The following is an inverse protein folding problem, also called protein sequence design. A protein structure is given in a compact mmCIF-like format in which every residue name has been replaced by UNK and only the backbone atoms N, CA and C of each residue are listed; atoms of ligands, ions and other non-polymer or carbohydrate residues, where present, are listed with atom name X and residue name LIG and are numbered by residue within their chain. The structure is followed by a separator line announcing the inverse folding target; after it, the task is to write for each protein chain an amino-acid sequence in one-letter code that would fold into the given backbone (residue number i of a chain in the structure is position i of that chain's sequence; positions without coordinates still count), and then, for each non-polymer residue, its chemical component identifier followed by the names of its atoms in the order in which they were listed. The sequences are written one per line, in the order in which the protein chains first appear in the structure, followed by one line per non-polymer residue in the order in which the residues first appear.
data_IF_271294393926
#
_entry.id   IF_271294393926
#
_cell.length_a   1.000
_cell.length_b   1.000
_cell.length_c   1.000
_cell.angle_alpha   90.00
_cell.angle_beta   90.00
_cell.angle_gamma   90.00
#
_symmetry.space_group_name_H-M   'P 1'
#
loop_
_entity.id
_entity.type
_entity.pdbx_description
1 polymer ?
#
# COMPACT_ATOMS: atom_id res chain seq x y z
N UNK A 1 93.62 9.85 -24.43
CA UNK A 1 92.45 9.77 -22.99
C UNK A 1 90.45 10.08 -23.94
N UNK A 2 90.02 9.95 -23.34
CA UNK A 2 89.61 9.02 -22.17
C UNK A 2 88.39 8.48 -21.85
N UNK A 3 87.88 7.37 -22.41
CA UNK A 3 86.09 7.13 -22.34
C UNK A 3 85.55 7.15 -20.78
N UNK A 4 84.54 7.96 -21.37
CA UNK A 4 83.91 7.21 -19.74
C UNK A 4 81.87 6.66 -20.18
N UNK A 5 81.96 5.40 -19.68
CA UNK A 5 81.07 4.85 -19.59
C UNK A 5 79.88 5.26 -18.88
N UNK A 6 78.64 5.09 -19.04
CA UNK A 6 77.56 5.44 -18.57
C UNK A 6 76.66 3.80 -18.64
N UNK A 7 76.37 3.64 -17.34
CA UNK A 7 76.01 2.34 -16.97
C UNK A 7 74.20 2.11 -16.79
N UNK A 8 73.54 2.24 -17.76
CA UNK A 8 71.85 1.42 -17.92
C UNK A 8 71.68 0.53 -16.38
N UNK A 9 70.84 1.34 -15.79
CA UNK A 9 70.33 0.36 -14.71
C UNK A 9 69.13 0.17 -14.87
N UNK A 10 68.88 -1.21 -15.47
CA UNK A 10 67.50 -1.17 -15.56
C UNK A 10 66.88 -1.77 -14.41
N UNK A 11 66.05 -1.36 -13.72
CA UNK A 11 64.85 -1.52 -12.82
C UNK A 11 64.13 -2.55 -13.67
N UNK A 12 64.12 -3.78 -12.95
CA UNK A 12 63.44 -4.59 -13.71
C UNK A 12 61.90 -4.85 -12.63
N UNK A 13 61.15 -4.17 -13.41
CA UNK A 13 59.66 -4.03 -13.26
C UNK A 13 59.10 -5.86 -13.58
N UNK A 14 58.43 -6.39 -12.43
CA UNK A 14 57.68 -7.85 -12.74
C UNK A 14 56.75 -7.47 -13.38
N UNK A 15 56.17 -7.72 -14.60
CA UNK A 15 55.18 -7.66 -15.20
C UNK A 15 54.12 -8.67 -14.70
N UNK A 16 53.31 -8.83 -13.92
CA UNK A 16 52.37 -9.54 -13.11
C UNK A 16 51.80 -10.02 -14.41
N UNK A 17 51.68 -11.12 -14.95
CA UNK A 17 50.48 -11.50 -15.72
C UNK A 17 49.20 -11.34 -15.58
N UNK A 18 48.43 -10.49 -16.32
CA UNK A 18 47.10 -10.83 -15.80
C UNK A 18 46.68 -11.81 -16.86
N UNK A 19 46.07 -12.77 -15.38
CA UNK A 19 45.13 -14.36 -16.30
C UNK A 19 44.02 -13.62 -16.61
N UNK A 20 44.39 -13.75 -18.65
CA UNK A 20 43.01 -13.55 -19.35
C UNK A 20 41.52 -14.37 -18.56
N UNK A 21 40.12 -13.88 -19.08
CA UNK A 21 39.26 -15.21 -18.73
C UNK A 21 39.23 -15.87 -20.09
N UNK A 22 39.03 -17.68 -20.31
CA UNK A 22 39.12 -18.45 -20.90
C UNK A 22 37.43 -18.12 -21.54
N UNK A 23 37.35 -18.65 -23.19
CA UNK A 23 36.24 -18.68 -23.87
C UNK A 23 34.88 -19.54 -22.96
N UNK A 24 35.07 -20.09 -22.49
CA UNK A 24 34.82 -21.39 -22.02
C UNK A 24 34.14 -20.85 -20.68
N UNK A 25 34.77 -20.28 -19.82
CA UNK A 25 34.34 -19.60 -18.60
C UNK A 25 33.40 -18.34 -18.75
N UNK A 26 33.66 -17.78 -19.86
CA UNK A 26 32.35 -16.73 -20.28
C UNK A 26 31.16 -17.44 -20.61
N UNK A 27 31.34 -18.62 -21.42
CA UNK A 27 30.49 -19.13 -22.14
C UNK A 27 29.49 -20.01 -20.92
N UNK A 28 30.14 -20.28 -19.70
CA UNK A 28 28.96 -20.96 -18.58
C UNK A 28 28.43 -20.08 -17.54
N UNK A 29 29.13 -18.88 -17.20
CA UNK A 29 28.88 -17.45 -16.85
C UNK A 29 27.56 -16.96 -17.57
N UNK A 30 27.06 -16.72 -18.99
CA UNK A 30 25.50 -16.65 -19.23
C UNK A 30 25.10 -17.68 -19.64
N UNK A 31 25.30 -18.62 -19.38
CA UNK A 31 24.41 -19.76 -19.25
C UNK A 31 23.69 -19.94 -18.20
N UNK A 32 24.64 -19.45 -17.09
CA UNK A 32 23.74 -19.83 -15.70
C UNK A 32 23.13 -18.38 -14.74
N UNK A 33 23.86 -17.02 -15.53
CA UNK A 33 22.57 -15.94 -15.79
C UNK A 33 21.53 -16.13 -16.46
N UNK A 34 21.25 -16.53 -17.76
CA UNK A 34 20.43 -17.07 -18.45
C UNK A 34 18.98 -18.07 -17.63
N UNK A 35 19.63 -18.93 -17.22
CA UNK A 35 18.92 -20.20 -16.18
C UNK A 35 17.99 -19.37 -15.11
N UNK A 36 18.84 -18.02 -13.96
CA UNK A 36 18.92 -17.77 -13.28
C UNK A 36 17.53 -16.52 -13.24
N UNK A 37 18.21 -15.95 -14.75
CA UNK A 37 16.91 -15.10 -14.99
C UNK A 37 15.42 -15.42 -15.36
N UNK A 38 15.16 -16.56 -15.56
CA UNK A 38 14.31 -17.42 -16.13
C UNK A 38 13.55 -17.37 -14.56
N UNK A 39 14.31 -18.01 -13.66
CA UNK A 39 13.56 -18.36 -12.35
C UNK A 39 12.98 -17.48 -11.55
N UNK A 40 13.92 -15.98 -11.65
CA UNK A 40 13.44 -14.83 -10.79
C UNK A 40 11.94 -14.08 -12.02
N UNK A 41 11.87 -14.29 -13.41
CA UNK A 41 11.01 -13.40 -13.71
C UNK A 41 9.87 -14.38 -13.57
N UNK A 42 9.46 -15.35 -13.01
CA UNK A 42 8.01 -16.16 -12.19
C UNK A 42 8.13 -15.61 -10.89
N UNK A 43 8.90 -15.22 -10.11
CA UNK A 43 8.80 -14.92 -8.87
C UNK A 43 8.23 -13.33 -8.56
N UNK A 44 8.04 -12.80 -9.87
CA UNK A 44 7.67 -11.17 -9.49
C UNK A 44 6.07 -11.12 -9.75
N UNK A 45 5.17 -10.85 -9.59
CA UNK A 45 3.58 -10.81 -10.26
C UNK A 45 3.84 -9.41 -10.02
N UNK A 46 4.18 -8.16 -11.13
CA UNK A 46 4.22 -7.07 -11.16
C UNK A 46 2.65 -6.37 -10.31
N UNK A 47 1.63 -6.84 -10.74
CA UNK A 47 0.14 -6.56 -10.72
C UNK A 47 -0.45 -6.93 -9.55
N UNK A 48 0.41 -7.46 -8.45
CA UNK A 48 -0.35 -7.53 -6.85
C UNK A 48 0.48 -6.16 -6.63
N UNK A 49 1.59 -5.87 -7.02
CA UNK A 49 2.69 -5.09 -6.40
C UNK A 49 2.23 -3.54 -6.67
N UNK A 50 1.90 -3.27 -8.00
CA UNK A 50 0.80 -2.16 -8.68
C UNK A 50 -0.42 -2.05 -7.81
N UNK A 51 -1.39 -3.13 -7.40
CA UNK A 51 -2.65 -2.68 -7.01
C UNK A 51 -1.83 -2.57 -5.27
N UNK A 52 -1.10 -3.26 -4.48
CA UNK A 52 -0.97 -2.56 -3.17
C UNK A 52 -0.54 -1.37 -3.32
N UNK A 53 0.30 -0.60 -4.12
CA UNK A 53 0.80 0.76 -4.10
C UNK A 53 -0.41 1.70 -4.35
N UNK A 54 -1.64 0.95 -5.05
CA UNK A 54 -2.87 1.67 -5.35
C UNK A 54 -3.94 1.67 -4.06
N UNK A 55 -3.83 0.61 -3.63
CA UNK A 55 -4.38 0.59 -2.08
C UNK A 55 -3.85 1.21 -0.87
N UNK A 56 -3.03 1.33 -0.88
CA UNK A 56 -1.90 2.16 0.05
C UNK A 56 -2.36 3.98 0.00
N UNK A 57 -1.84 3.90 -1.37
CA UNK A 57 -2.72 5.61 -2.07
C UNK A 57 -4.16 5.83 -1.41
N UNK A 58 -5.16 5.09 -1.54
CA UNK A 58 -6.39 5.24 -1.25
C UNK A 58 -6.38 5.26 -0.47
N UNK A 59 -6.07 4.81 1.10
CA UNK A 59 -5.96 4.23 2.01
C UNK A 59 -5.22 6.05 2.74
N UNK A 60 -4.04 6.46 2.13
CA UNK A 60 -3.71 7.55 2.65
C UNK A 60 -4.62 8.94 2.16
N UNK A 61 -5.32 8.64 0.72
CA UNK A 61 -6.10 9.26 0.54
C UNK A 61 -7.47 9.55 1.14
N UNK A 62 -7.98 8.76 1.51
CA UNK A 62 -8.85 8.72 2.91
C UNK A 62 -8.97 9.71 4.05
N UNK A 63 -7.57 8.98 4.16
CA UNK A 63 -7.15 9.72 6.13
C UNK A 63 -6.99 11.31 5.87
N UNK A 64 -6.35 11.80 4.51
CA UNK A 64 -6.21 13.41 4.42
C UNK A 64 -7.22 14.05 4.34
N UNK A 65 -8.38 13.11 3.68
CA UNK A 65 -9.80 13.59 3.21
C UNK A 65 -10.52 13.69 4.68
N UNK A 66 -10.78 12.68 5.46
CA UNK A 66 -11.18 12.57 7.45
C UNK A 66 -10.84 13.56 7.85
N UNK A 67 -9.35 13.32 7.72
CA UNK A 67 -8.38 14.62 8.98
C UNK A 67 -9.01 16.03 8.32
N UNK A 68 -9.23 16.65 7.03
CA UNK A 68 -9.95 17.56 6.30
C UNK A 68 -11.50 17.79 6.81
N UNK A 69 -11.95 16.83 7.15
CA UNK A 69 -13.58 16.73 7.27
C UNK A 69 -13.50 17.10 8.84
N UNK A 70 -12.38 16.71 9.67
CA UNK A 70 -12.34 17.22 11.14
C UNK A 70 -12.13 18.31 11.44
N UNK A 71 -11.30 18.89 10.90
CA UNK A 71 -11.36 20.44 10.55
C UNK A 71 -12.11 20.90 10.35
N UNK A 72 -13.02 20.99 9.70
CA UNK A 72 -14.61 21.24 8.85
C UNK A 72 -15.29 21.42 9.82
N UNK A 73 -15.35 20.55 10.69
CA UNK A 73 -16.65 19.63 11.56
C UNK A 73 -16.11 21.18 12.89
N UNK A 74 -14.76 21.13 13.20
CA UNK A 74 -13.96 22.06 14.24
C UNK A 74 -14.86 23.11 14.15
N UNK A 75 -14.72 23.81 13.07
CA UNK A 75 -15.27 25.07 13.17
C UNK A 75 -16.70 25.59 12.35
N UNK A 76 -17.41 24.60 11.80
CA UNK A 76 -18.71 24.19 11.38
C UNK A 76 -19.98 23.42 12.35
N UNK A 77 -19.33 22.70 13.76
CA UNK A 77 -20.25 21.79 14.02
C UNK A 77 -20.98 21.11 13.25
N UNK A 78 -20.57 20.97 11.80
CA UNK A 78 -21.12 19.46 11.17
C UNK A 78 -20.37 19.33 10.22
N UNK A 79 -20.52 18.16 9.30
CA UNK A 79 -19.62 17.50 8.49
C UNK A 79 -20.22 18.46 7.06
N UNK A 80 -19.71 18.50 5.46
CA UNK A 80 -20.28 19.48 4.78
C UNK A 80 -21.80 18.55 4.14
N UNK A 81 -22.17 19.08 3.22
CA UNK A 81 -23.18 18.25 2.35
C UNK A 81 -22.31 17.64 1.31
N UNK A 82 -21.59 18.51 0.85
CA UNK A 82 -20.70 17.96 -0.39
C UNK A 82 -18.64 18.18 -0.31
N UNK A 83 -17.92 16.97 -0.48
CA UNK A 83 -16.81 17.76 -0.79
C UNK A 83 -16.37 17.85 -1.64
N UNK A 84 -16.85 16.99 -2.97
CA UNK A 84 -16.86 17.61 -4.41
C UNK A 84 -17.81 18.50 -4.73
N UNK A 85 -17.59 19.30 -6.05
CA UNK A 85 -18.68 20.26 -6.47
C UNK A 85 -19.33 19.26 -7.81
N UNK A 86 -19.24 17.89 -7.90
CA UNK A 86 -19.69 17.10 -9.03
C UNK A 86 -19.47 16.29 -8.76
N UNK A 87 -20.14 14.66 -9.27
CA UNK A 87 -19.81 13.73 -9.03
C UNK A 87 -19.37 12.61 -10.45
N UNK A 88 -18.60 13.31 -10.94
CA UNK A 88 -17.41 13.01 -12.45
C UNK A 88 -16.22 13.90 -12.59
N UNK A 89 -15.71 14.30 -11.25
CA UNK A 89 -15.06 14.94 -10.83
C UNK A 89 -14.49 14.83 -9.80
N UNK A 90 -13.07 15.14 -9.45
CA UNK A 90 -12.32 15.48 -7.94
C UNK A 90 -12.36 16.95 -7.46
N UNK A 91 -12.38 17.78 -7.97
CA UNK A 91 -13.07 18.90 -8.22
C UNK A 91 -13.78 19.58 -6.43
N UNK A 92 -12.77 20.15 -5.70
CA UNK A 92 -13.26 20.41 -4.37
C UNK A 92 -14.96 21.39 -4.33
N UNK A 93 -15.34 20.61 -3.12
CA UNK A 93 -16.76 21.30 -3.16
C UNK A 93 -16.33 23.10 -2.39
N UNK A 94 -16.83 24.38 -2.82
CA UNK A 94 -16.55 25.55 -2.52
C UNK A 94 -16.62 25.67 -1.12
N UNK A 95 -17.36 24.61 -0.25
CA UNK A 95 -17.62 24.70 0.85
C UNK A 95 -16.36 24.32 1.21
N UNK A 96 -15.83 23.33 0.96
CA UNK A 96 -14.65 22.42 1.48
C UNK A 96 -13.10 23.06 1.13
N UNK A 97 -13.34 23.36 -0.14
CA UNK A 97 -12.08 23.84 -0.38
C UNK A 97 -10.95 24.51 0.67
N UNK A 98 -11.53 25.35 1.63
CA UNK A 98 -10.47 25.77 2.48
C UNK A 98 -9.32 25.29 3.67
N UNK A 99 -10.28 23.72 3.43
CA UNK A 99 -9.94 22.78 4.54
C UNK A 99 -9.20 21.55 3.86
N UNK A 100 -8.95 21.76 2.75
CA UNK A 100 -7.86 20.90 1.58
C UNK A 100 -7.52 21.44 0.88
N UNK A 101 -6.51 21.18 0.73
CA UNK A 101 -5.21 21.98 -0.55
C UNK A 101 -5.15 21.36 -1.97
N UNK A 102 -5.78 19.80 -1.88
CA UNK A 102 -5.79 19.21 -3.11
C UNK A 102 -6.41 17.79 -2.83
N UNK A 103 -7.93 17.85 -3.88
CA UNK A 103 -8.60 16.63 -3.23
C UNK A 103 -7.81 15.32 -4.37
N UNK A 104 -8.10 14.51 -3.44
CA UNK A 104 -7.52 13.20 -4.29
C UNK A 104 -8.39 12.56 -5.09
N UNK A 105 -8.24 11.80 -5.66
CA UNK A 105 -8.79 10.99 -7.15
C UNK A 105 -8.60 9.71 -6.96
N UNK A 106 -9.42 8.43 -6.87
CA UNK A 106 -8.37 7.17 -7.05
C UNK A 106 -7.65 7.01 -8.26
N UNK A 107 -6.65 6.87 -7.78
CA UNK A 107 -5.34 6.09 -8.55
C UNK A 107 -5.98 5.36 -9.86
N UNK A 108 -6.65 4.30 -9.98
CA UNK A 108 -6.82 3.74 -10.89
C UNK A 108 -8.06 4.34 -11.94
N UNK A 109 -9.24 4.70 -11.86
CA UNK A 109 -10.39 5.72 -12.05
C UNK A 109 -10.48 6.72 -12.47
N UNK A 110 -9.60 7.29 -12.03
CA UNK A 110 -9.93 9.00 -11.74
C UNK A 110 -10.99 9.95 -11.16
N UNK A 111 -11.86 8.72 -10.77
CA UNK A 111 -12.87 9.55 -10.12
C UNK A 111 -13.30 9.32 -8.66
N UNK A 112 -14.05 10.70 -8.27
CA UNK A 112 -14.04 10.74 -6.85
C UNK A 112 -14.69 9.68 -6.13
N UNK A 113 -14.01 9.54 -4.53
CA UNK A 113 -14.46 8.73 -3.66
C UNK A 113 -16.11 8.77 -3.58
N UNK A 114 -16.57 8.07 -2.96
CA UNK A 114 -18.27 8.12 -2.42
C UNK A 114 -17.84 8.60 -1.22
N UNK A 115 -18.46 9.71 -1.05
CA UNK A 115 -18.66 10.32 0.27
C UNK A 115 -20.49 10.26 0.94
N UNK A 116 -20.83 10.50 2.29
CA UNK A 116 -21.68 10.18 2.88
C UNK A 116 -21.95 10.50 3.96
N UNK A 117 -22.98 11.82 4.31
CA UNK A 117 -23.16 12.51 4.97
C UNK A 117 -24.53 11.51 6.11
N UNK A 118 -24.09 11.46 7.70
CA UNK A 118 -26.22 11.07 8.28
C UNK A 118 -25.61 11.62 9.75
N UNK A 119 -26.63 11.01 10.23
CA UNK A 119 -26.61 11.48 12.08
C UNK A 119 -26.43 12.72 12.23
N UNK A 120 -27.55 13.72 11.10
CA UNK A 120 -27.59 15.56 11.53
C UNK A 120 -26.40 15.89 11.62
N UNK A 121 -25.63 15.46 10.65
CA UNK A 121 -24.13 16.40 10.13
C UNK A 121 -23.16 15.91 10.98
N UNK A 122 -23.38 14.73 12.10
CA UNK A 122 -21.97 14.85 12.98
C UNK A 122 -21.55 13.09 12.58
N UNK A 123 -22.03 13.25 11.29
CA UNK A 123 -21.39 11.22 11.66
C UNK A 123 -20.85 11.29 9.30
N UNK A 124 -19.93 10.78 9.17
CA UNK A 124 -19.59 11.29 7.86
C UNK A 124 -18.96 9.20 7.25
N UNK A 125 -18.91 8.96 6.04
CA UNK A 125 -18.39 8.06 5.72
C UNK A 125 -17.77 7.97 4.70
N UNK A 126 -16.43 7.79 3.61
CA UNK A 126 -16.38 7.80 2.68
C UNK A 126 -15.55 6.67 2.49
N UNK A 127 -16.16 5.87 1.26
CA UNK A 127 -15.81 4.84 0.65
C UNK A 127 -14.86 4.63 -0.47
N UNK A 128 -13.74 3.65 -0.77
CA UNK A 128 -13.20 2.72 -1.41
C UNK A 128 -13.00 1.83 -1.36
N UNK A 129 -12.59 1.11 -2.96
CA UNK A 129 -12.47 -0.24 -3.82
C UNK A 129 -11.10 -0.74 -3.69
N UNK A 130 -10.92 -1.25 -2.73
CA UNK A 130 -9.05 -1.64 -2.82
C UNK A 130 -8.98 -3.26 -3.17
N UNK A 131 -7.67 -3.35 -4.41
CA UNK A 131 -7.86 -4.34 -5.36
C UNK A 131 -7.07 -5.49 -4.72
N UNK A 132 -6.71 -5.61 -3.34
CA UNK A 132 -6.16 -6.45 -2.43
C UNK A 132 -6.38 -6.96 -1.22
N UNK A 133 -7.14 -6.25 -0.81
CA UNK A 133 -8.14 -6.40 0.38
C UNK A 133 -9.27 -7.12 0.70
N UNK A 134 -9.82 -8.89 0.84
CA UNK A 134 -10.70 -9.17 1.27
C UNK A 134 -11.54 -8.37 2.81
N UNK A 135 -11.79 -7.44 2.25
CA UNK A 135 -12.41 -6.75 3.76
C UNK A 135 -14.22 -6.89 3.02
N UNK A 136 -15.34 -7.04 3.91
CA UNK A 136 -16.83 -7.09 3.95
C UNK A 136 -16.92 -6.00 2.96
N UNK A 137 -18.55 -6.44 2.33
CA UNK A 137 -18.61 -5.45 1.34
C UNK A 137 -19.49 -4.38 2.11
N UNK A 138 -18.81 -3.29 1.30
CA UNK A 138 -20.09 -1.87 1.53
C UNK A 138 -20.75 -1.44 0.40
N UNK A 139 -21.20 -0.53 0.82
CA UNK A 139 -22.63 0.62 -0.60
C UNK A 139 -21.30 0.45 -1.87
N UNK A 140 -22.02 0.40 -2.98
CA UNK A 140 -21.43 0.71 -4.22
C UNK A 140 -19.90 -0.22 -4.56
N UNK A 141 -20.23 -1.50 -3.95
CA UNK A 141 -18.93 -2.81 -4.05
C UNK A 141 -17.56 -2.36 -3.71
N UNK A 142 -17.85 -1.19 -2.94
CA UNK A 142 -16.91 -0.56 -2.12
C UNK A 142 -16.68 -1.93 -0.88
N UNK A 143 -15.24 -2.16 -0.47
CA UNK A 143 -14.60 -2.84 0.14
C UNK A 143 -13.80 -2.37 1.92
N UNK A 144 -13.41 -1.03 1.39
CA UNK A 144 -12.81 -0.05 2.42
C UNK A 144 -13.41 0.93 2.62
N UNK A 145 -13.33 1.42 4.00
CA UNK A 145 -14.14 2.50 4.20
C UNK A 145 -13.54 3.26 5.50
N UNK A 146 -13.54 4.83 5.54
CA UNK A 146 -13.25 6.04 7.06
C UNK A 146 -14.00 6.13 7.21
N UNK A 147 -14.68 6.53 8.50
CA UNK A 147 -15.71 6.93 9.71
C UNK A 147 -15.24 8.13 10.46
N UNK A 148 -16.08 8.75 10.46
CA UNK A 148 -15.98 9.41 11.68
C UNK A 148 -16.46 8.68 13.13
N UNK A 149 -15.18 9.09 13.80
CA UNK A 149 -15.07 8.58 15.30
C UNK A 149 -15.99 7.53 16.35
N UNK A 150 -17.06 7.95 15.98
CA UNK A 150 -18.03 7.41 16.53
C UNK A 150 -19.29 6.73 15.84
N UNK A 151 -18.95 6.61 14.20
CA UNK A 151 -19.67 5.91 13.23
C UNK A 151 -18.87 3.96 13.11
N UNK A 152 -19.27 3.12 13.79
CA UNK A 152 -19.01 1.53 13.65
C UNK A 152 -20.08 1.46 12.42
N UNK A 153 -19.50 1.41 11.00
CA UNK A 153 -20.33 0.57 9.89
C UNK A 153 -20.61 -0.82 9.76
N UNK A 154 -21.26 -1.85 10.22
CA UNK A 154 -21.33 -3.14 9.98
C UNK A 154 -21.23 -3.31 7.99
N UNK A 155 -20.71 -4.12 7.39
CA UNK A 155 -20.82 -3.95 6.11
C UNK A 155 -21.99 -5.02 6.02
N UNK A 156 -22.30 -5.14 4.59
CA UNK A 156 -23.24 -5.60 3.92
C UNK A 156 -23.16 -7.19 4.03
N UNK A 157 -21.51 -7.47 3.19
CA UNK A 157 -21.50 -8.97 3.65
C UNK A 157 -21.48 -9.44 4.76
N UNK A 158 -21.79 -8.79 6.42
CA UNK A 158 -22.06 -8.92 6.92
C UNK A 158 -23.17 -9.84 7.80
N UNK A 159 -24.31 -8.76 7.67
CA UNK A 159 -25.66 -9.47 7.60
C UNK A 159 -25.64 -10.75 7.02
N UNK A 160 -25.24 -10.88 6.51
CA UNK A 160 -24.86 -12.83 5.59
C UNK A 160 -24.14 -13.98 6.79
N UNK A 161 -24.17 -13.38 7.96
CA UNK A 161 -23.45 -13.89 9.02
C UNK A 161 -22.21 -13.86 9.41
N UNK A 162 -21.14 -13.27 8.72
CA UNK A 162 -19.74 -13.44 8.33
C UNK A 162 -19.05 -12.64 9.65
N UNK A 163 -17.70 -12.87 9.83
CA UNK A 163 -17.22 -12.32 11.06
C UNK A 163 -15.44 -11.52 10.58
N UNK A 164 -14.76 -10.75 10.86
CA UNK A 164 -14.25 -10.05 10.70
C UNK A 164 -12.90 -11.26 11.53
N UNK A 165 -12.10 -11.36 11.08
CA UNK A 165 -10.63 -12.07 11.73
C UNK A 165 -9.63 -11.31 11.73
N UNK A 166 -8.12 -11.01 12.98
CA UNK A 166 -7.37 -10.32 13.14
C UNK A 166 -5.88 -11.22 13.18
N UNK A 167 -4.72 -10.81 13.03
CA UNK A 167 -3.77 -11.75 13.15
C UNK A 167 -3.12 -10.58 14.73
N UNK A 168 -3.50 -11.86 15.70
CA UNK A 168 -2.38 -11.15 16.92
C UNK A 168 -1.73 -12.14 17.56
N UNK A 169 -0.18 -11.89 17.47
CA UNK A 169 1.05 -12.69 18.01
C UNK A 169 1.18 -14.15 17.34
N UNK A 170 0.56 -14.03 15.96
CA UNK A 170 0.45 -14.83 14.52
C UNK A 170 -0.36 -15.94 14.82
N UNK A 171 -1.66 -15.17 15.60
CA UNK A 171 -2.40 -15.94 16.00
C UNK A 171 -3.53 -15.34 14.98
N UNK A 172 -4.49 -16.04 13.93
CA UNK A 172 -5.49 -15.47 13.50
C UNK A 172 -6.75 -15.71 14.44
N UNK A 173 -7.51 -14.84 15.01
CA UNK A 173 -8.68 -14.56 16.23
C UNK A 173 -9.55 -13.58 15.26
N UNK A 174 -11.11 -14.20 16.13
CA UNK A 174 -12.07 -13.40 15.22
C UNK A 174 -12.66 -11.97 16.23
N UNK A 175 -12.53 -10.64 15.54
CA UNK A 175 -12.89 -9.44 15.99
C UNK A 175 -13.72 -8.91 16.28
N UNK A 176 -15.24 -9.82 15.39
CA UNK A 176 -16.72 -9.18 15.41
C UNK A 176 -17.12 -8.81 14.07
N UNK A 177 -18.23 -8.35 13.78
CA UNK A 177 -18.64 -8.12 12.53
C UNK A 177 -18.13 -6.93 12.19
N UNK A 178 -17.86 -5.85 13.23
CA UNK A 178 -17.27 -4.68 12.37
C UNK A 178 -15.27 -5.04 12.71
N UNK A 179 -14.53 -4.43 11.08
CA UNK A 179 -13.41 -4.56 11.66
C UNK A 179 -12.85 -3.14 13.21
N UNK A 180 -12.20 -3.73 14.13
CA UNK A 180 -11.95 -3.11 15.41
C UNK A 180 -10.40 -2.65 15.31
N UNK A 181 -9.82 -3.50 13.84
CA UNK A 181 -8.13 -3.29 13.81
C UNK A 181 -8.16 -3.00 12.67
N UNK A 182 -6.65 -2.63 11.99
CA UNK A 182 -6.27 -2.93 10.72
C UNK A 182 -5.36 -3.55 10.44
N UNK A 183 -4.36 -4.55 9.81
CA UNK A 183 -5.48 -5.37 8.83
C UNK A 183 -6.54 -6.33 9.34
N UNK A 184 -7.66 -6.61 8.86
CA UNK A 184 -8.71 -7.48 9.24
C UNK A 184 -9.01 -7.99 7.77
N UNK A 185 -9.80 -9.16 7.96
CA UNK A 185 -9.62 -10.56 6.98
C UNK A 185 -11.04 -10.76 7.08
N UNK A 186 -12.10 -10.75 6.06
CA UNK A 186 -13.17 -11.22 5.96
C UNK A 186 -13.48 -12.20 5.91
N UNK A 187 -14.27 -13.29 6.76
CA UNK A 187 -14.87 -14.79 6.86
C UNK A 187 -13.67 -15.57 6.36
N UNK A 188 -12.38 -15.34 7.11
CA UNK A 188 -11.24 -16.01 7.05
C UNK A 188 -10.70 -16.65 8.27
N UNK A 189 -10.82 -18.19 8.89
CA UNK A 189 -10.05 -18.40 10.14
C UNK A 189 -9.29 -18.52 10.19
N UNK A 190 -8.52 -18.94 9.38
CA UNK A 190 -6.87 -18.65 8.95
C UNK A 190 -5.88 -17.12 8.77
N UNK A 191 -6.90 -16.51 8.69
CA UNK A 191 -6.12 -15.15 8.33
C UNK A 191 -5.65 -15.42 6.59
N UNK A 192 -6.31 -15.91 5.74
CA UNK A 192 -5.53 -16.40 4.26
C UNK A 192 -3.67 -16.91 4.61
N UNK A 193 -3.24 -17.61 6.08
CA UNK A 193 -2.05 -17.48 6.27
C UNK A 193 -1.28 -16.45 6.11
N UNK A 194 -1.71 -15.32 6.99
CA UNK A 194 -0.96 -14.03 6.55
C UNK A 194 -0.45 -13.63 8.35
N UNK A 195 -0.96 -14.79 9.05
CA UNK A 195 -0.51 -14.91 10.61
C UNK A 195 0.79 -15.54 10.85
N UNK A 196 2.06 -14.83 10.36
CA UNK A 196 3.33 -15.72 10.53
C UNK A 196 3.55 -15.23 12.02
N UNK A 197 3.93 -16.71 12.83
CA UNK A 197 4.85 -16.06 14.13
C UNK A 197 6.36 -15.14 14.09
N UNK A 198 6.99 -15.15 13.51
CA UNK A 198 8.31 -14.43 12.84
C UNK A 198 8.43 -12.72 13.02
N UNK A 199 7.31 -12.54 13.11
CA UNK A 199 7.50 -10.98 13.69
C UNK A 199 7.43 -10.29 11.86
N UNK A 200 6.61 -10.28 11.07
CA UNK A 200 6.22 -9.04 9.84
C UNK A 200 4.82 -7.88 11.11
N UNK A 201 5.46 -7.42 11.56
CA UNK A 201 4.71 -6.23 12.42
C UNK A 201 3.47 -5.70 11.75
N UNK A 202 3.67 -5.59 10.18
CA UNK A 202 2.98 -5.40 9.11
C UNK A 202 1.76 -6.11 9.10
N UNK A 203 1.70 -7.29 9.13
CA UNK A 203 0.11 -8.10 9.35
C UNK A 203 -0.34 -8.09 11.00
N UNK A 204 0.05 -7.09 12.10
CA UNK A 204 -0.62 -7.50 13.02
C UNK A 204 -1.93 -6.49 13.15
N UNK A 205 -2.60 -7.17 13.63
CA UNK A 205 -3.95 -5.87 13.96
C UNK A 205 -3.73 -4.87 14.94
N UNK A 206 -3.50 -3.88 14.08
CA UNK A 206 -3.83 -2.52 15.07
C UNK A 206 -4.95 -1.91 15.09
N UNK A 207 -5.73 -1.56 16.01
CA UNK A 207 -6.78 -0.59 16.75
C UNK A 207 -6.70 0.55 15.95
N UNK A 208 -7.66 0.88 15.03
CA UNK A 208 -7.85 1.57 14.13
C UNK A 208 -8.21 2.98 14.87
N UNK A 209 -7.29 4.09 15.30
CA UNK A 209 -7.25 5.23 15.69
C UNK A 209 -8.50 6.42 15.41
#
# INVERSE_FOLDING_TARGET
MGRKNIKSSGKTSFLKKEKGLTLIELLIVVMVVGLLALLVAQSINPSIQIGKSRDARRKSDLKKIATSLEDYAGDKNCYPDAIYSSSSDCTVSAEFDPYIKRMPCDPLTNEPYLYERSGECKQFVIYAKLDNESMGSYTGGTNYVVTSPNLNLVPTSAESGGVFHGCFDGICRPIGPVPTCEPAYWDDDNCFGRCLKDGQPANQCTTIK
#
